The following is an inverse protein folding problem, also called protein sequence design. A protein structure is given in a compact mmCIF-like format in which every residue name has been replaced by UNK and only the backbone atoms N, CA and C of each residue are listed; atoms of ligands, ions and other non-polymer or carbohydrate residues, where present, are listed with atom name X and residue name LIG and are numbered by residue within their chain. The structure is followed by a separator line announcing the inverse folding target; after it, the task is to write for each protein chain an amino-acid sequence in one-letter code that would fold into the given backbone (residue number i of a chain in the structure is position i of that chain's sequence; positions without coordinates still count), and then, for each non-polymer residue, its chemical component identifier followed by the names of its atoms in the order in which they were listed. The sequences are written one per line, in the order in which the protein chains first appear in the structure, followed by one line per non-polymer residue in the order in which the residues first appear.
data_IF_690734674016
#
_entry.id   IF_690734674016
#
_cell.length_a   1.000
_cell.length_b   1.000
_cell.length_c   1.000
_cell.angle_alpha   90.00
_cell.angle_beta   90.00
_cell.angle_gamma   90.00
#
_symmetry.space_group_name_H-M   'P 1'
#
loop_
_entity.id
_entity.type
_entity.pdbx_description
1 polymer ?
#
# COMPACT_ATOMS: atom_id res chain seq x y z
N UNK A 1 1.33 11.05 9.84
CA UNK A 1 2.87 10.94 10.28
C UNK A 1 3.53 9.81 9.72
N UNK A 2 3.20 8.39 10.60
CA UNK A 2 4.20 7.69 10.35
C UNK A 2 4.56 7.06 9.14
N UNK A 3 3.16 6.45 8.74
CA UNK A 3 3.40 6.58 6.91
C UNK A 3 4.39 7.42 5.93
N UNK A 4 4.19 9.13 6.27
CA UNK A 4 5.05 10.13 5.49
C UNK A 4 6.75 9.77 5.50
N UNK A 5 6.98 8.75 7.12
CA UNK A 5 8.52 9.30 7.20
C UNK A 5 8.43 7.84 7.17
N UNK A 6 8.26 6.77 7.05
CA UNK A 6 8.32 5.52 6.25
C UNK A 6 8.57 6.15 4.33
N UNK A 7 8.01 6.52 3.98
CA UNK A 7 8.15 6.90 2.49
C UNK A 7 9.66 7.77 2.32
N UNK A 8 9.42 8.78 3.11
CA UNK A 8 10.78 9.45 2.93
C UNK A 8 12.30 8.87 3.08
N UNK A 9 12.28 7.70 4.37
CA UNK A 9 13.30 7.00 4.67
C UNK A 9 13.52 5.99 3.44
N UNK A 10 12.54 5.09 2.90
CA UNK A 10 12.45 4.59 1.40
C UNK A 10 13.05 5.11 0.35
N UNK A 11 12.37 6.63 0.37
CA UNK A 11 13.04 7.43 -0.50
C UNK A 11 14.99 7.70 -0.75
N UNK A 12 15.58 8.01 0.62
CA UNK A 12 16.57 8.29 1.03
C UNK A 12 17.53 6.79 0.38
N UNK A 13 17.10 5.75 1.15
CA UNK A 13 17.73 4.09 0.82
C UNK A 13 17.84 4.53 -0.65
N UNK A 14 16.75 4.13 -1.72
CA UNK A 14 16.93 3.87 -2.90
C UNK A 14 17.65 4.97 -3.55
N UNK A 15 17.84 6.20 -3.10
CA UNK A 15 18.91 7.33 -3.67
C UNK A 15 20.00 7.23 -3.67
N UNK A 16 20.74 6.09 -2.14
CA UNK A 16 21.54 6.26 -1.81
C UNK A 16 22.43 4.58 -2.53
N UNK A 17 21.08 3.82 -3.02
CA UNK A 17 21.34 2.75 -3.81
C UNK A 17 21.50 2.73 -4.68
N UNK A 18 21.48 4.21 -5.55
CA UNK A 18 21.28 4.19 -6.85
C UNK A 18 20.23 3.71 -7.71
N UNK A 19 19.15 3.52 -7.07
CA UNK A 19 18.21 3.02 -7.48
C UNK A 19 16.82 4.33 -7.61
N UNK A 20 16.79 5.15 -8.75
CA UNK A 20 16.49 6.94 -8.59
C UNK A 20 15.21 6.66 -9.11
N UNK A 21 14.58 5.60 -9.58
CA UNK A 21 12.95 5.59 -10.07
C UNK A 21 12.28 5.25 -8.74
N UNK A 22 12.95 4.48 -7.65
CA UNK A 22 12.23 4.07 -6.24
C UNK A 22 12.06 4.89 -5.82
N UNK A 23 13.32 5.69 -5.50
CA UNK A 23 13.44 6.69 -4.58
C UNK A 23 12.50 8.10 -5.16
N UNK A 24 12.19 8.30 -6.66
CA UNK A 24 10.99 9.59 -6.54
C UNK A 24 9.93 8.85 -6.81
N UNK A 25 9.51 7.63 -7.44
CA UNK A 25 8.04 7.19 -6.61
C UNK A 25 8.03 6.61 -5.19
N UNK A 26 9.12 6.17 -3.98
CA UNK A 26 8.39 6.94 -2.48
C UNK A 26 8.28 8.00 -2.36
N UNK A 27 9.01 9.13 -2.77
CA UNK A 27 9.20 10.38 -2.26
C UNK A 27 7.39 10.99 -2.70
N UNK A 28 7.27 10.90 -4.60
CA UNK A 28 5.98 11.02 -4.69
C UNK A 28 4.45 10.43 -4.27
N UNK A 29 4.79 9.10 -3.80
CA UNK A 29 3.31 8.65 -2.82
C UNK A 29 3.71 9.30 -1.42
N UNK A 30 4.75 9.53 -0.96
CA UNK A 30 4.97 10.76 0.67
C UNK A 30 4.29 11.74 0.23
N UNK A 31 4.37 12.92 -0.89
CA UNK A 31 3.94 13.69 -1.48
C UNK A 31 2.12 13.63 -1.67
N UNK A 32 1.80 12.84 -2.12
CA UNK A 32 0.18 12.40 -2.23
C UNK A 32 -0.30 11.84 -0.78
N UNK A 33 0.46 11.36 -0.04
CA UNK A 33 -0.29 10.81 1.05
C UNK A 33 -0.14 12.45 2.01
N UNK A 34 0.49 13.45 2.09
CA UNK A 34 0.54 14.88 2.39
C UNK A 34 -0.58 15.88 2.16
N UNK A 35 -0.83 15.85 0.47
CA UNK A 35 -1.70 16.27 0.22
C UNK A 35 -3.43 15.83 0.45
N UNK A 36 -3.27 14.39 1.43
CA UNK A 36 -4.54 13.59 1.52
C UNK A 36 -4.54 13.84 3.48
N UNK A 37 -3.26 14.50 3.69
CA UNK A 37 -3.74 15.18 5.17
C UNK A 37 -4.41 16.03 5.71
N UNK A 38 -5.37 16.95 5.13
CA UNK A 38 -6.00 18.26 5.01
C UNK A 38 -7.54 17.26 4.87
N UNK A 39 -8.04 16.75 6.00
CA UNK A 39 -9.37 15.64 6.22
C UNK A 39 -10.46 16.62 4.70
N UNK A 40 -10.93 15.49 4.22
CA UNK A 40 -12.45 15.81 3.49
C UNK A 40 -13.10 16.61 2.41
N UNK A 41 -12.04 17.12 1.58
CA UNK A 41 -12.55 18.01 0.64
C UNK A 41 -12.12 16.90 -0.83
N UNK A 42 -13.25 15.99 -0.62
CA UNK A 42 -13.44 14.49 -1.36
C UNK A 42 -13.42 14.41 -2.53
N UNK A 43 -13.35 15.34 -3.21
CA UNK A 43 -13.43 15.59 -4.92
C UNK A 43 -12.52 15.84 -5.60
N UNK A 44 -11.62 16.91 -5.09
CA UNK A 44 -10.28 18.55 -5.62
C UNK A 44 -9.59 17.53 -5.06
N UNK A 45 -9.41 16.81 -4.20
CA UNK A 45 -8.09 15.42 -3.41
C UNK A 45 -8.00 14.36 -4.36
N UNK A 46 -9.22 13.72 -4.72
CA UNK A 46 -9.28 12.90 -5.63
C UNK A 46 -8.78 13.25 -6.70
N UNK A 47 -9.00 13.97 -7.46
CA UNK A 47 -8.42 14.62 -8.88
C UNK A 47 -7.21 15.21 -8.63
N UNK A 48 -6.65 15.21 -7.76
CA UNK A 48 -5.44 15.34 -7.62
C UNK A 48 -4.08 14.32 -7.78
N UNK A 49 -4.50 13.26 -6.65
CA UNK A 49 -4.37 12.20 -6.37
C UNK A 49 -4.15 11.66 -8.25
N UNK A 50 -5.46 11.40 -8.85
CA UNK A 50 -5.19 11.06 -10.10
C UNK A 50 -4.22 11.69 -11.27
N UNK A 51 -4.36 13.16 -10.74
CA UNK A 51 -2.88 14.07 -11.39
C UNK A 51 -1.41 13.41 -11.24
N UNK A 52 -1.29 12.80 -9.76
CA UNK A 52 -0.13 12.69 -9.16
C UNK A 52 0.44 11.33 -10.20
N UNK A 53 -0.46 10.08 -10.70
CA UNK A 53 -0.26 9.18 -11.25
C UNK A 53 0.56 9.29 -12.87
N UNK A 54 0.34 10.42 -13.63
CA UNK A 54 0.82 10.40 -14.95
C UNK A 54 2.14 11.42 -14.47
N UNK A 55 1.95 11.47 -13.38
CA UNK A 55 4.01 12.16 -12.70
C UNK A 55 4.40 11.04 -12.28
N UNK A 56 3.80 10.22 -11.92
CA UNK A 56 4.73 8.84 -11.43
C UNK A 56 4.86 8.21 -12.49
N UNK A 57 4.22 7.86 -13.64
CA UNK A 57 4.40 8.11 -15.09
C UNK A 57 5.54 8.53 -15.57
N UNK A 58 5.57 9.70 -15.57
CA UNK A 58 6.54 10.45 -16.39
C UNK A 58 7.77 10.72 -15.78
N UNK A 59 8.29 11.01 -14.35
CA UNK A 59 9.41 10.86 -14.03
C UNK A 59 9.77 9.54 -13.77
N UNK A 60 9.25 8.36 -14.29
CA UNK A 60 9.41 7.03 -13.94
C UNK A 60 9.82 7.05 -15.45
N UNK A 61 9.83 7.62 -16.35
CA UNK A 61 10.42 7.78 -18.00
C UNK A 61 11.66 8.05 -17.97
N UNK A 62 12.25 9.01 -16.81
CA UNK A 62 13.23 9.84 -17.00
C UNK A 62 14.53 9.07 -16.39
N UNK A 63 15.01 8.67 -15.33
CA UNK A 63 15.45 7.26 -15.16
C UNK A 63 15.55 5.71 -15.44
N UNK A 64 15.00 5.79 -16.63
CA UNK A 64 14.38 4.48 -17.14
C UNK A 64 15.61 3.08 -17.25
N UNK A 65 15.24 2.41 -16.39
CA UNK A 65 15.94 1.44 -15.90
C UNK A 65 15.99 0.09 -16.08
N UNK A 66 14.61 -0.27 -17.02
CA UNK A 66 13.67 -1.19 -17.36
C UNK A 66 13.09 -2.08 -16.52
N UNK A 67 13.15 -3.07 -16.77
CA UNK A 67 12.08 -3.88 -15.79
C UNK A 67 12.03 -3.20 -14.09
N UNK A 68 13.23 -3.09 -12.97
CA UNK A 68 12.80 -2.48 -11.99
C UNK A 68 12.30 -0.99 -12.11
N UNK A 69 12.26 -0.10 -13.22
CA UNK A 69 11.67 0.95 -13.17
C UNK A 69 10.14 0.76 -13.34
N UNK A 70 9.52 -0.43 -14.04
CA UNK A 70 8.25 -1.20 -14.00
C UNK A 70 8.06 -1.26 -12.39
N UNK A 71 8.34 -2.33 -11.91
CA UNK A 71 7.93 -3.00 -10.80
C UNK A 71 7.91 -1.76 -9.75
N UNK A 72 8.60 -0.66 -9.70
CA UNK A 72 8.56 0.72 -8.57
C UNK A 72 7.23 1.39 -9.08
N UNK A 73 7.44 1.70 -10.29
CA UNK A 73 6.21 2.31 -11.13
C UNK A 73 4.81 1.31 -10.54
N UNK A 74 4.67 0.14 -10.71
CA UNK A 74 3.79 0.15 -10.64
C UNK A 74 2.92 -0.25 -9.18
N UNK A 75 4.13 -0.83 -8.89
CA UNK A 75 4.19 -0.90 -7.10
C UNK A 75 3.82 0.56 -6.38
N UNK A 76 4.25 1.28 -7.20
CA UNK A 76 3.66 2.65 -6.08
C UNK A 76 2.31 3.17 -6.87
N UNK A 77 1.49 3.02 -8.17
CA UNK A 77 0.42 3.75 -8.79
C UNK A 77 -0.78 2.50 -8.06
N UNK A 78 -0.92 1.22 -8.19
CA UNK A 78 -1.71 0.30 -7.69
C UNK A 78 -1.97 1.01 -5.72
N UNK A 79 -0.94 1.32 -5.25
CA UNK A 79 -1.86 1.44 -3.63
C UNK A 79 -1.98 3.46 -4.15
N UNK A 80 -1.57 4.02 -5.18
CA UNK A 80 -2.24 5.12 -4.83
C UNK A 80 -3.46 5.62 -5.52
N UNK A 81 -3.76 4.12 -6.28
CA UNK A 81 -5.52 4.43 -7.37
C UNK A 81 -6.33 3.32 -5.73
N UNK A 82 -5.74 2.88 -5.18
CA UNK A 82 -6.34 1.84 -3.58
C UNK A 82 -6.64 2.91 -2.85
N UNK A 83 -6.14 4.40 -2.79
CA UNK A 83 -6.34 5.76 -1.68
C UNK A 83 -7.50 6.19 -2.43
N UNK A 84 -7.98 6.20 -3.36
CA UNK A 84 -9.03 6.85 -4.25
C UNK A 84 -10.42 6.25 -4.09
N UNK A 85 -10.12 4.71 -3.73
CA UNK A 85 -11.16 3.61 -3.06
C UNK A 85 -12.11 4.17 -2.16
N UNK A 86 -13.58 4.20 -2.06
CA UNK A 86 -14.40 4.76 -1.04
C UNK A 86 -14.21 3.51 0.15
N UNK A 87 -14.67 2.25 -0.65
CA UNK A 87 -14.30 0.79 0.30
C UNK A 87 -12.81 0.59 0.59
N UNK A 88 -12.73 -0.04 1.95
CA UNK A 88 -11.51 -0.30 2.52
C UNK A 88 -11.21 -1.39 1.99
N UNK A 89 -12.39 -2.51 1.36
CA UNK A 89 -11.91 -3.90 0.84
C UNK A 89 -11.13 -3.65 -0.59
N UNK A 90 -11.48 -2.96 -1.21
CA UNK A 90 -10.80 -2.67 -2.17
C UNK A 90 -9.63 -1.98 -2.07
N UNK A 91 -9.49 -0.95 -1.01
CA UNK A 91 -8.16 -0.52 -0.92
C UNK A 91 -7.07 -1.59 -0.11
N UNK A 92 -7.58 -2.33 0.70
CA UNK A 92 -6.61 -3.29 1.14
C UNK A 92 -5.98 -3.97 -0.29
N UNK A 93 -7.30 -4.73 -1.16
CA UNK A 93 -6.53 -5.41 -2.16
C UNK A 93 -5.56 -4.24 -2.75
N UNK A 94 -6.07 -3.37 -3.81
CA UNK A 94 -5.14 -2.42 -4.67
C UNK A 94 -3.80 -2.20 -3.59
N UNK A 95 -3.54 -2.04 -2.23
CA UNK A 95 -2.24 -2.56 -1.90
C UNK A 95 -1.26 -3.06 -1.82
N UNK A 96 -1.93 -4.43 -1.04
CA UNK A 96 -1.58 -5.76 -1.60
C UNK A 96 -0.97 -6.17 -3.14
N UNK A 97 -2.19 -5.95 -4.14
CA UNK A 97 -1.45 -6.33 -5.15
C UNK A 97 -0.49 -5.01 -5.77
N UNK A 98 -0.21 -3.58 -5.43
CA UNK A 98 1.05 -2.80 -5.53
C UNK A 98 1.94 -3.89 -4.69
N UNK A 99 2.22 -4.36 -3.17
CA UNK A 99 3.31 -4.92 -2.79
C UNK A 99 3.98 -6.15 -3.29
N UNK A 100 3.46 -6.44 -4.42
CA UNK A 100 4.02 -7.81 -5.31
C UNK A 100 4.88 -7.47 -6.06
N UNK A 101 4.66 -6.19 -6.90
CA UNK A 101 5.63 -5.36 -7.70
C UNK A 101 6.96 -4.67 -6.72
N UNK A 102 6.72 -4.10 -5.97
CA UNK A 102 7.66 -3.82 -4.54
C UNK A 102 8.69 -4.99 -4.30
N UNK A 103 8.11 -5.94 -3.66
CA UNK A 103 9.00 -6.89 -3.50
C UNK A 103 9.24 -7.60 -4.82
N UNK A 104 9.29 -7.55 -5.98
CA UNK A 104 10.07 -8.36 -7.28
C UNK A 104 11.06 -6.51 -7.35
N UNK A 105 10.68 -5.85 -7.32
CA UNK A 105 11.79 -4.74 -7.88
C UNK A 105 13.17 -4.63 -6.24
N UNK A 106 12.48 -5.04 -5.51
CA UNK A 106 13.74 -5.21 -4.52
C UNK A 106 14.62 -6.38 -4.82
N UNK A 107 14.06 -7.37 -4.95
CA UNK A 107 14.97 -8.93 -5.65
C UNK A 107 15.51 -8.51 -6.37
N UNK A 108 14.93 -7.73 -7.44
CA UNK A 108 15.98 -7.39 -8.61
C UNK A 108 16.89 -6.13 -8.63
N UNK A 109 17.11 -5.40 -7.62
CA UNK A 109 18.13 -4.60 -7.20
C UNK A 109 18.84 -4.94 -6.07
N UNK A 110 18.57 -6.17 -5.50
CA UNK A 110 19.22 -6.93 -4.29
C UNK A 110 18.95 -6.03 -3.02
N UNK A 111 17.89 -5.26 -2.55
CA UNK A 111 18.08 -4.44 -1.44
C UNK A 111 17.36 -5.43 -0.21
N UNK A 112 18.00 -4.47 0.33
CA UNK A 112 17.32 -5.42 2.09
C UNK A 112 16.32 -5.59 2.30
N UNK A 113 15.33 -4.50 1.73
CA UNK A 113 13.99 -4.21 2.19
C UNK A 113 13.03 -5.23 1.69
N UNK A 114 13.45 -6.02 0.60
CA UNK A 114 12.77 -7.17 0.03
C UNK A 114 12.02 -8.05 1.32
N UNK A 115 12.78 -7.70 2.79
CA UNK A 115 12.67 -8.49 3.57
C UNK A 115 11.01 -7.94 4.31
N UNK A 116 11.22 -6.94 4.54
CA UNK A 116 10.16 -5.86 4.76
C UNK A 116 8.92 -6.00 4.19
N UNK A 117 8.88 -6.18 2.65
CA UNK A 117 7.80 -6.44 2.04
C UNK A 117 7.44 -7.70 1.90
N UNK A 118 8.36 -8.81 2.26
CA UNK A 118 7.71 -9.90 2.33
C UNK A 118 7.38 -9.84 3.70
N UNK A 119 7.71 -9.40 4.67
CA UNK A 119 6.52 -9.51 5.80
C UNK A 119 5.42 -8.77 5.68
N UNK A 120 5.15 -8.11 5.27
CA UNK A 120 3.97 -7.05 4.73
C UNK A 120 3.04 -8.15 4.20
N UNK A 121 3.37 -8.76 2.90
CA UNK A 121 2.54 -9.65 1.87
C UNK A 121 1.85 -10.67 3.16
N UNK A 122 3.00 -11.88 4.03
CA UNK A 122 2.49 -12.75 4.58
C UNK A 122 1.49 -11.92 5.90
N UNK A 123 1.97 -10.70 6.76
CA UNK A 123 1.36 -9.89 7.54
C UNK A 123 -0.47 -9.80 7.05
N UNK A 124 -0.30 -9.24 5.76
CA UNK A 124 -1.45 -9.00 4.74
C UNK A 124 -2.22 -10.41 4.66
N UNK A 125 -1.65 -11.22 4.32
CA UNK A 125 -2.77 -12.53 3.68
C UNK A 125 -2.66 -13.12 5.23
N UNK A 126 -2.28 -13.32 6.57
CA UNK A 126 -2.54 -13.78 7.52
C UNK A 126 -3.72 -13.04 7.96
N UNK A 127 -3.90 -11.39 7.97
CA UNK A 127 -5.21 -11.16 8.23
C UNK A 127 -6.29 -11.16 7.39
N UNK A 128 -6.08 -11.59 6.24
CA UNK A 128 -7.49 -11.92 5.39
C UNK A 128 -7.88 -13.58 5.17
N UNK A 129 -6.92 -14.11 5.78
CA UNK A 129 -6.93 -15.72 6.60
C UNK A 129 -8.07 -15.69 7.17
N UNK A 130 -7.20 -15.04 8.90
CA UNK A 130 -8.15 -14.85 9.63
C UNK A 130 -9.66 -14.13 9.86
N UNK A 131 -9.50 -13.03 8.97
CA UNK A 131 -11.22 -12.64 9.04
C UNK A 131 -12.19 -13.38 8.27
N UNK A 132 -11.64 -14.00 7.04
CA UNK A 132 -12.73 -15.29 6.33
C UNK A 132 -12.68 -16.89 7.17
N UNK A 133 -11.84 -16.81 8.34
CA UNK A 133 -12.09 -17.65 9.07
C UNK A 133 -13.75 -17.85 9.78
N UNK A 134 -15.16 -18.04 9.79
CA UNK A 134 -16.44 -18.08 10.53
C UNK A 134 -15.89 -18.51 12.01
N UNK A 135 -16.55 -17.24 12.30
CA UNK A 135 -16.19 -17.48 14.09
C UNK A 135 -17.37 -18.36 14.21
N UNK A 136 -17.47 -19.65 14.22
CA UNK A 136 -18.23 -20.99 14.98
C UNK A 136 -18.50 -21.05 16.14
N UNK A 137 -17.61 -20.15 16.75
CA UNK A 137 -17.71 -19.99 18.19
C UNK A 137 -18.75 -19.01 19.23
N UNK A 138 -18.82 -17.77 18.43
CA UNK A 138 -20.12 -16.73 18.71
C UNK A 138 -21.31 -16.93 18.56
N UNK A 139 -22.05 -17.99 17.63
CA UNK A 139 -22.93 -18.30 17.08
C UNK A 139 -23.78 -18.62 18.56
N UNK A 140 -22.93 -19.95 19.15
CA UNK A 140 -23.31 -20.67 20.34
C UNK A 140 -23.45 -19.71 21.64
N UNK A 141 -22.67 -18.88 21.63
CA UNK A 141 -22.45 -17.88 23.36
C UNK A 141 -23.28 -16.83 22.95
N UNK A 142 -23.79 -16.39 21.77
CA UNK A 142 -25.05 -15.57 21.92
C UNK A 142 -26.20 -16.15 22.22
N UNK A 143 -26.40 -17.61 21.87
CA UNK A 143 -27.85 -17.85 21.75
C UNK A 143 -27.36 -19.12 23.11
N UNK A 144 -26.72 -18.92 23.83
CA UNK A 144 -26.71 -19.22 25.13
C UNK A 144 -27.17 -18.08 26.62
N UNK A 145 -26.24 -16.93 25.89
CA UNK A 145 -26.90 -15.73 26.65
C UNK A 145 -28.46 -14.86 25.97
N UNK A 146 -28.93 -16.09 25.53
CA UNK A 146 -29.91 -15.06 25.17
C UNK A 146 -31.15 -16.58 25.38
N UNK A 147 -30.78 -17.37 26.46
CA UNK A 147 -31.95 -18.27 27.14
C UNK A 147 -32.09 -17.84 28.23
N UNK A 148 -33.53 -18.08 28.26
CA UNK A 148 -34.26 -17.33 29.40
C UNK A 148 -33.93 -18.12 30.39
N UNK A 149 -33.60 -17.37 31.30
CA UNK A 149 -33.26 -18.43 32.70
C UNK A 149 -34.94 -18.69 33.35
N UNK A 150 -35.16 -20.23 32.93
CA UNK A 150 -36.35 -20.90 33.72
C UNK A 150 -36.69 -20.52 34.73
N UNK A 151 -37.78 -20.15 35.33
CA UNK A 151 -38.08 -19.84 36.40
C UNK A 151 -37.92 -21.57 37.53
#
# INVERSE_FOLDING_TARGET
MVQIGVTAGFGIHYALFGAETAAIANLLSGLQRLAFLPGEKVVCLRRLGYLLVPVMLLMSALPWSGLPSLCAVSGTILPAIGRMQADEEKLRIWVMAGTIPWLLHDLLVGSPIVAIDAISLLTGAYTVWRLKRPAHGDAGRRQAAQAPAAV
#
